data_IF_842990425687
#
_entry.id   IF_842990425687
#
_cell.length_a   1.000
_cell.length_b   1.000
_cell.length_c   1.000
_cell.angle_alpha   90.00
_cell.angle_beta   90.00
_cell.angle_gamma   90.00
#
_symmetry.space_group_name_H-M   'P 1'
#
loop_
_entity.id
_entity.type
_entity.pdbx_description
1 polymer ?
#
# COMPACT_ATOMS: atom_id res chain seq x y z
N UNK A 1 32.60 3.70 4.72
CA UNK A 1 31.79 2.66 5.02
C UNK A 1 30.49 2.69 5.64
N UNK A 2 29.84 3.23 6.50
CA UNK A 2 28.51 3.67 6.92
C UNK A 2 27.91 4.46 5.74
N UNK A 3 28.11 5.18 5.36
CA UNK A 3 27.78 6.11 4.50
C UNK A 3 27.04 5.26 2.95
N UNK A 4 28.13 4.67 2.93
CA UNK A 4 28.24 3.39 1.78
C UNK A 4 26.45 2.72 1.93
N UNK A 5 26.80 2.16 3.10
CA UNK A 5 25.60 0.95 3.52
C UNK A 5 24.45 1.52 3.52
N UNK A 6 24.76 2.83 4.28
CA UNK A 6 22.67 3.60 4.41
C UNK A 6 22.37 3.89 2.99
N UNK A 7 23.64 4.55 2.05
CA UNK A 7 22.98 4.56 0.57
C UNK A 7 22.88 3.17 -0.10
N UNK A 8 23.16 2.03 0.20
CA UNK A 8 22.81 1.19 -0.69
C UNK A 8 21.22 0.75 -0.29
N UNK A 9 20.94 0.96 1.51
CA UNK A 9 19.83 0.52 1.80
C UNK A 9 18.45 1.43 1.18
N UNK A 10 18.93 2.59 1.24
CA UNK A 10 17.93 3.58 0.89
C UNK A 10 17.44 3.55 -1.09
N UNK A 11 18.62 3.13 -1.58
CA UNK A 11 18.59 2.66 -3.02
C UNK A 11 17.34 1.27 -3.26
N UNK A 12 17.64 0.47 -2.66
CA UNK A 12 17.38 -1.30 -2.32
C UNK A 12 15.63 -1.08 -2.19
N UNK A 13 15.22 0.19 -0.92
CA UNK A 13 14.00 -0.03 -0.85
C UNK A 13 13.07 0.99 -1.85
N UNK A 14 14.33 2.17 -2.42
CA UNK A 14 13.30 2.89 -3.33
C UNK A 14 13.42 1.91 -5.08
N UNK A 15 14.17 0.73 -5.10
CA UNK A 15 13.69 -0.17 -6.00
C UNK A 15 12.25 -1.47 -5.63
N UNK A 16 12.14 -1.18 -4.16
CA UNK A 16 10.93 -2.03 -4.08
C UNK A 16 9.64 -1.18 -4.07
N UNK A 17 9.90 0.23 -3.80
CA UNK A 17 8.64 0.71 -4.08
C UNK A 17 8.56 1.09 -5.74
N UNK A 18 9.34 1.48 -6.47
CA UNK A 18 9.20 0.86 -7.71
C UNK A 18 8.56 -0.07 -7.94
N UNK A 19 8.93 -1.18 -7.88
CA UNK A 19 8.27 -2.31 -8.46
C UNK A 19 7.21 -2.99 -7.73
N UNK A 20 6.83 -2.41 -6.23
CA UNK A 20 5.27 -2.75 -6.47
C UNK A 20 4.44 -1.63 -6.70
N UNK A 21 5.28 -0.06 -6.84
CA UNK A 21 4.41 0.37 -8.14
C UNK A 21 3.84 0.04 -9.62
N UNK A 22 4.86 -0.79 -9.92
CA UNK A 22 4.57 -0.81 -11.42
C UNK A 22 3.73 -2.18 -11.72
N UNK A 23 3.96 -3.06 -10.51
CA UNK A 23 3.04 -4.32 -10.35
C UNK A 23 1.72 -4.01 -10.07
N UNK A 24 1.54 -2.93 -9.24
CA UNK A 24 -0.06 -2.12 -9.09
C UNK A 24 -0.77 -1.71 -10.07
N UNK A 25 0.16 -0.59 -10.74
CA UNK A 25 -0.10 0.35 -12.34
C UNK A 25 -0.64 -0.98 -13.24
N UNK A 26 -0.14 -2.36 -13.34
CA UNK A 26 -0.68 -3.57 -14.23
C UNK A 26 -2.19 -4.29 -14.21
N UNK A 27 -1.88 -4.00 -12.81
CA UNK A 27 -3.28 -4.89 -12.22
C UNK A 27 -4.30 -3.94 -12.33
N UNK A 28 -4.33 -2.71 -11.84
CA UNK A 28 -5.26 -1.53 -11.71
C UNK A 28 -5.52 -0.98 -13.26
N UNK A 29 -4.53 -1.44 -14.42
CA UNK A 29 -4.58 -0.54 -15.34
C UNK A 29 -4.92 0.97 -15.43
N UNK A 30 -4.01 1.80 -14.94
CA UNK A 30 -3.96 2.63 -14.39
C UNK A 30 -2.44 3.34 -14.17
N UNK A 31 -2.20 4.67 -14.09
CA UNK A 31 -1.03 5.34 -13.68
C UNK A 31 -1.38 5.50 -12.17
N UNK A 32 -0.62 5.41 -11.41
CA UNK A 32 -0.30 5.95 -10.41
C UNK A 32 0.76 7.28 -9.93
N UNK A 33 0.64 7.70 -8.48
CA UNK A 33 1.76 8.76 -8.76
C UNK A 33 3.19 8.15 -8.93
N UNK A 34 4.14 9.35 -8.87
CA UNK A 34 5.77 9.03 -9.53
C UNK A 34 6.37 8.43 -8.15
N UNK A 35 7.04 7.93 -7.75
CA UNK A 35 7.73 7.27 -6.66
C UNK A 35 7.78 7.90 -5.10
N UNK A 36 8.27 9.61 -5.64
CA UNK A 36 7.95 10.32 -4.70
C UNK A 36 6.76 10.75 -4.15
N UNK A 37 5.91 10.26 -4.76
CA UNK A 37 4.44 10.65 -4.20
C UNK A 37 3.83 9.50 -4.17
N UNK A 38 4.42 8.57 -4.22
CA UNK A 38 3.53 6.96 -4.23
C UNK A 38 3.18 6.75 -2.62
N UNK A 39 3.71 6.88 -1.83
CA UNK A 39 3.54 6.53 -0.62
C UNK A 39 2.50 7.99 0.30
N UNK A 40 2.40 8.62 -0.70
CA UNK A 40 1.64 9.87 -0.11
C UNK A 40 0.27 9.69 -0.64
N UNK A 41 0.46 9.13 -1.86
CA UNK A 41 -1.15 8.23 -2.24
C UNK A 41 -1.52 6.93 -1.83
N UNK A 42 -0.43 6.18 -1.32
CA UNK A 42 -1.20 4.97 -0.75
C UNK A 42 -1.72 5.37 1.41
N UNK A 43 -1.79 6.22 1.28
CA UNK A 43 -2.08 7.17 2.67
C UNK A 43 -3.68 7.12 2.94
N UNK A 44 -4.22 7.38 1.69
CA UNK A 44 -5.67 7.57 1.26
C UNK A 44 -6.70 6.08 1.52
N UNK A 45 -5.51 5.10 1.26
CA UNK A 45 -6.27 3.76 1.04
C UNK A 45 -7.03 3.41 -0.44
N UNK A 46 -7.10 4.66 -1.21
CA UNK A 46 -8.08 4.70 -1.96
C UNK A 46 -7.14 2.98 -3.04
N UNK A 47 -5.92 3.52 -3.56
CA UNK A 47 -5.80 2.77 -4.33
C UNK A 47 -5.64 0.95 -3.70
N UNK A 48 -5.47 1.20 -2.48
CA UNK A 48 -5.28 -0.35 -1.26
C UNK A 48 -6.38 -0.48 -1.50
N UNK A 49 -8.04 -0.37 -1.71
CA UNK A 49 -9.24 -0.99 -2.01
C UNK A 49 -9.44 -1.36 -2.72
N UNK A 50 -9.06 -0.51 -4.42
CA UNK A 50 -9.08 -0.50 -5.41
C UNK A 50 -8.47 -2.41 -5.45
N UNK A 51 -6.71 -2.00 -5.23
CA UNK A 51 -6.54 -3.62 -5.10
C UNK A 51 -7.12 -4.68 -4.55
N UNK A 52 -7.64 -4.54 -3.34
CA UNK A 52 -8.22 -5.42 -2.89
C UNK A 52 -9.22 -5.95 -3.86
N UNK A 53 -10.31 -4.96 -4.46
CA UNK A 53 -11.43 -5.20 -5.24
C UNK A 53 -11.27 -6.41 -6.55
N UNK A 54 -9.98 -6.60 -6.71
CA UNK A 54 -9.27 -7.36 -7.65
C UNK A 54 -9.70 -9.01 -7.29
N UNK A 55 -8.83 -9.26 -6.00
CA UNK A 55 -9.07 -10.78 -5.34
C UNK A 55 -10.16 -10.71 -4.70
N UNK A 56 -11.01 -9.66 -3.97
CA UNK A 56 -11.84 -9.99 -2.70
C UNK A 56 -12.85 -8.85 -3.10
N UNK A 57 -13.55 -8.85 -4.22
CA UNK A 57 -14.42 -8.02 -4.21
C UNK A 57 -15.57 -7.58 -3.23
N UNK A 58 -15.99 -8.68 -2.23
CA UNK A 58 -16.60 -8.67 -1.60
C UNK A 58 -16.30 -7.84 0.31
N UNK A 59 -15.31 -7.96 0.39
CA UNK A 59 -14.30 -6.91 1.65
C UNK A 59 -14.99 -5.32 0.89
N UNK A 60 -15.08 -5.12 -0.27
CA UNK A 60 -14.62 -3.83 -0.48
C UNK A 60 -16.21 -3.51 -1.02
N UNK A 61 -16.83 -2.30 0.34
CA UNK A 61 -17.94 -1.90 0.07
C UNK A 61 -18.15 -0.85 -0.75
N UNK A 62 -17.79 0.72 -0.32
CA UNK A 62 -17.72 1.76 -0.70
C UNK A 62 -16.52 2.40 -0.92
N UNK A 63 -15.73 2.65 -1.68
CA UNK A 63 -14.49 3.22 -1.87
C UNK A 63 -14.67 4.71 -1.54
N UNK A 64 -14.09 5.60 -0.33
CA UNK A 64 -14.61 6.44 0.04
C UNK A 64 -13.01 7.67 -0.73
N UNK A 65 -13.82 8.75 -1.42
CA UNK A 65 -12.06 9.55 -2.09
C UNK A 65 -12.83 11.12 -1.74
N UNK A 66 -11.73 11.73 -1.42
CA UNK A 66 -11.75 12.96 -1.14
C UNK A 66 -10.25 13.46 -1.54
N UNK A 67 -10.35 15.22 -1.60
CA UNK A 67 -8.89 15.85 -1.77
C UNK A 67 -8.03 15.73 -0.43
N UNK A 68 -8.91 16.36 0.38
CA UNK A 68 -8.48 15.94 1.67
C UNK A 68 -8.31 14.70 2.50
N UNK A 69 -7.41 14.29 3.35
CA UNK A 69 -7.60 13.34 4.23
C UNK A 69 -8.03 13.65 5.82
N UNK A 70 -9.08 12.70 5.31
CA UNK A 70 -10.21 12.34 6.41
C UNK A 70 -10.15 10.86 7.26
N UNK A 71 -10.51 10.54 8.17
CA UNK A 71 -10.59 9.70 9.02
C UNK A 71 -11.53 8.93 8.62
N UNK A 72 -11.94 8.92 7.76
CA UNK A 72 -12.55 8.12 6.69
C UNK A 72 -12.31 7.18 5.43
N UNK A 73 -11.00 7.87 5.28
CA UNK A 73 -10.16 6.83 4.63
C UNK A 73 -9.45 5.65 4.85
N UNK A 74 -9.70 5.50 6.97
CA UNK A 74 -9.33 4.96 7.24
C UNK A 74 -9.71 3.38 6.86
N UNK A 75 -11.66 3.60 6.19
CA UNK A 75 -12.32 2.03 5.93
C UNK A 75 -11.68 1.90 4.56
N UNK A 76 -10.91 2.46 3.83
CA UNK A 76 -10.84 2.13 2.62
C UNK A 76 -9.17 1.01 3.01
N UNK A 77 -8.40 1.30 3.68
CA UNK A 77 -7.21 0.47 4.45
C UNK A 77 -8.02 -0.99 5.30
N UNK A 78 -9.23 -0.70 5.93
CA UNK A 78 -9.81 -1.65 6.46
C UNK A 78 -10.51 -3.00 5.52
N UNK A 79 -10.70 -2.39 4.42
CA UNK A 79 -11.18 -2.87 2.91
C UNK A 79 -10.13 -3.83 2.75
N UNK A 80 -8.71 -3.09 2.49
CA UNK A 80 -7.80 -4.33 2.09
C UNK A 80 -7.26 -4.86 3.18
N UNK A 81 -7.22 -4.95 4.70
CA UNK A 81 -7.07 -6.02 5.53
C UNK A 81 -8.23 -6.58 5.75
N UNK A 82 -9.63 -6.57 5.16
CA UNK A 82 -10.47 -7.65 5.50
C UNK A 82 -10.47 -8.80 3.93
N UNK A 83 -9.82 -8.25 2.77
CA UNK A 83 -9.37 -8.83 1.83
C UNK A 83 -8.11 -9.85 1.72
N UNK A 84 -7.49 -9.15 2.72
CA UNK A 84 -6.17 -10.35 3.04
C UNK A 84 -6.26 -11.09 3.89
N UNK A 85 -7.51 -11.09 4.82
CA UNK A 85 -7.98 -12.19 5.22
C UNK A 85 -9.05 -13.07 4.79
N UNK A 86 -9.53 -12.31 3.87
CA UNK A 86 -10.32 -13.74 2.76
C UNK A 86 -9.47 -14.43 2.09
N UNK A 87 -8.33 -14.32 1.63
CA UNK A 87 -7.44 -14.83 0.71
C UNK A 87 -6.52 -15.48 2.14
N UNK A 88 -6.84 -15.41 2.97
CA UNK A 88 -5.75 -16.40 4.37
C UNK A 88 -4.22 -15.50 4.33
N UNK A 89 -4.36 -14.27 3.49
CA UNK A 89 -2.92 -13.98 3.68
C UNK A 89 -2.03 -14.32 5.01
N UNK A 90 -0.95 -14.87 5.57
CA UNK A 90 -0.45 -14.49 6.82
C UNK A 90 0.06 -13.16 7.11
N UNK A 91 -0.65 -13.28 8.34
CA UNK A 91 -0.91 -12.06 9.50
C UNK A 91 0.53 -11.61 9.79
N UNK A 92 1.85 -12.26 9.80
CA UNK A 92 3.11 -11.63 9.82
C UNK A 92 3.52 -10.56 8.81
N UNK A 93 2.67 -10.49 7.41
CA UNK A 93 3.75 -9.38 6.39
C UNK A 93 2.38 -8.37 6.85
N UNK A 94 1.44 -8.07 7.87
CA UNK A 94 0.43 -7.66 7.58
C UNK A 94 1.00 -5.94 8.05
N UNK A 95 0.70 -4.94 7.67
CA UNK A 95 0.57 -3.83 8.68
C UNK A 95 -0.10 -2.91 9.72
N UNK A 96 0.12 -2.23 10.05
CA UNK A 96 -1.13 -1.33 10.78
C UNK A 96 -1.99 -0.35 10.46
N UNK A 97 -2.86 -0.03 10.67
CA UNK A 97 -3.93 1.20 10.25
C UNK A 97 -2.75 2.44 10.09
N UNK A 98 -2.12 2.78 11.24
CA UNK A 98 -0.80 3.73 11.45
C UNK A 98 0.33 3.64 10.94
N UNK A 99 0.73 2.15 10.24
CA UNK A 99 1.43 2.50 9.69
C UNK A 99 1.17 2.93 8.03
N UNK A 100 0.22 3.12 7.35
CA UNK A 100 -0.32 3.70 6.45
C UNK A 100 -0.89 5.21 6.42
N UNK A 101 -1.92 5.00 7.19
CA UNK A 101 -2.45 6.40 7.61
C UNK A 101 -2.37 7.32 8.22
N UNK A 102 -1.14 7.00 8.95
CA UNK A 102 -0.38 8.22 9.94
C UNK A 102 1.29 8.09 9.04
N UNK A 103 1.52 7.59 8.57
CA UNK A 103 2.17 6.98 7.89
C UNK A 103 3.69 7.01 8.92
N UNK A 104 3.48 6.15 9.96
CA UNK A 104 4.17 5.85 11.38
C UNK A 104 5.34 4.50 10.35
N UNK A 105 4.87 3.30 9.56
CA UNK A 105 6.04 2.92 8.89
C UNK A 105 5.44 2.34 7.58
N UNK A 106 5.74 3.71 6.69
CA UNK A 106 5.65 2.84 5.00
C UNK A 106 6.12 1.44 4.56
N UNK A 107 7.75 2.00 5.28
CA UNK A 107 8.24 0.38 4.43
C UNK A 107 7.93 -0.81 4.71
N UNK A 108 6.73 -1.01 6.07
CA UNK A 108 6.05 -2.00 6.54
C UNK A 108 4.73 -2.71 4.99
N UNK A 109 3.91 -1.19 4.82
CA UNK A 109 3.30 -1.19 4.24
C UNK A 109 3.86 -1.48 2.85
N UNK A 110 5.08 -0.98 2.08
CA UNK A 110 5.51 -1.60 0.90
C UNK A 110 6.08 -3.18 0.79
N UNK A 111 6.81 -3.77 2.25
CA UNK A 111 6.44 -5.03 2.24
C UNK A 111 5.58 -5.99 2.19
N UNK A 112 4.62 -5.52 2.82
CA UNK A 112 2.64 -6.30 2.73
C UNK A 112 2.79 -6.32 1.09
N UNK A 113 2.80 -4.79 0.66
CA UNK A 113 2.23 -5.01 -1.27
C UNK A 113 3.18 -5.89 -1.74
N UNK A 114 4.37 -5.79 -1.74
CA UNK A 114 5.72 -7.22 -1.77
C UNK A 114 5.36 -8.29 -1.88
N UNK A 115 4.86 -8.60 -0.56
CA UNK A 115 4.99 -10.21 -0.44
C UNK A 115 3.40 -10.57 -1.05
N UNK A 116 2.75 -9.87 -1.45
CA UNK A 116 0.70 -10.04 -2.26
C UNK A 116 1.63 -9.94 -4.06
N UNK A 117 2.40 -9.81 -3.97
CA UNK A 117 2.35 -10.26 -5.44
C UNK A 117 2.74 -11.20 -5.99
#
# INVERSE_FOLDING_TARGET
MDEERSKFRVYEYLCHVGETKEWMERLLKKELAPISGFENQLQYGITLAELAKLFSPESVKKIFESEKLQFRHSDNINYFFDALKNIQFPEIFYFELTDCYEKKNMPKVIYCLHALR
#
